data_IF_836639921792
#
_entry.id   IF_836639921792
#
_cell.length_a   1.000
_cell.length_b   1.000
_cell.length_c   1.000
_cell.angle_alpha   90.00
_cell.angle_beta   90.00
_cell.angle_gamma   90.00
#
_symmetry.space_group_name_H-M   'P 1'
#
loop_
_entity.id
_entity.type
_entity.pdbx_description
1 polymer ?
#
# COMPACT_ATOMS: atom_id res chain seq x y z
N UNK A 1 -33.90 -6.23 4.29
CA UNK A 1 -32.78 -6.16 5.06
C UNK A 1 -32.02 -7.20 5.72
N UNK A 2 -30.79 -6.98 5.71
CA UNK A 2 -30.57 -9.01 5.60
C UNK A 2 -29.92 -9.26 7.15
N UNK A 3 -30.32 -10.43 7.14
CA UNK A 3 -29.87 -10.47 8.37
C UNK A 3 -28.75 -10.87 9.00
N UNK A 4 -27.65 -10.70 8.29
CA UNK A 4 -26.45 -10.61 8.71
C UNK A 4 -25.95 -9.25 9.20
N UNK A 5 -26.75 -8.58 8.75
CA UNK A 5 -26.48 -6.86 9.85
C UNK A 5 -26.99 -6.36 10.92
N UNK A 6 -28.13 -7.57 11.02
CA UNK A 6 -28.61 -7.72 12.95
C UNK A 6 -28.26 -8.11 13.39
N UNK A 7 -27.61 -8.97 13.24
CA UNK A 7 -26.57 -10.00 13.97
C UNK A 7 -25.28 -9.54 14.48
N UNK A 8 -24.35 -8.76 13.12
CA UNK A 8 -23.55 -7.84 13.69
C UNK A 8 -23.38 -6.31 14.73
N UNK A 9 -24.83 -6.09 14.26
CA UNK A 9 -25.54 -5.02 15.58
C UNK A 9 -25.88 -5.35 16.58
N UNK A 10 -26.21 -6.77 17.00
CA UNK A 10 -26.45 -6.99 18.25
C UNK A 10 -25.41 -7.40 19.36
N UNK A 11 -24.08 -7.86 18.70
CA UNK A 11 -23.14 -8.55 18.99
C UNK A 11 -22.48 -7.39 19.58
N UNK A 12 -22.23 -6.63 18.80
CA UNK A 12 -21.07 -5.37 18.85
C UNK A 12 -21.96 -3.75 19.54
N UNK A 13 -23.24 -3.99 19.28
CA UNK A 13 -23.46 -2.40 19.55
C UNK A 13 -23.80 -2.30 20.75
N UNK A 14 -23.57 -2.69 22.10
CA UNK A 14 -23.32 -1.80 23.56
C UNK A 14 -21.70 -1.69 23.34
N UNK A 15 -20.97 -2.00 22.63
CA UNK A 15 -19.30 -1.35 22.64
C UNK A 15 -19.48 -0.05 21.68
N UNK A 16 -20.70 0.16 21.02
CA UNK A 16 -20.59 1.68 19.91
C UNK A 16 -21.43 2.46 20.54
N UNK A 17 -22.59 2.46 21.79
CA UNK A 17 -23.28 3.60 22.21
C UNK A 17 -22.22 4.06 23.31
N UNK A 18 -21.57 3.07 24.51
CA UNK A 18 -20.45 3.69 25.19
C UNK A 18 -19.26 4.33 24.57
N UNK A 19 -18.78 4.13 23.12
CA UNK A 19 -17.97 4.93 22.88
C UNK A 19 -18.61 6.03 22.06
N UNK A 20 -19.48 6.65 22.05
CA UNK A 20 -20.13 8.04 21.41
C UNK A 20 -20.00 8.65 22.57
N UNK A 21 -20.20 8.74 24.29
CA UNK A 21 -19.79 9.71 24.93
C UNK A 21 -18.43 10.40 25.58
N UNK A 22 -17.38 9.45 24.87
CA UNK A 22 -15.80 10.11 25.75
C UNK A 22 -15.34 10.29 24.03
N UNK A 23 -16.15 11.34 22.98
CA UNK A 23 -15.48 11.69 21.61
C UNK A 23 -14.78 13.56 22.21
N UNK A 24 -15.57 13.81 23.05
CA UNK A 24 -14.55 15.06 23.42
C UNK A 24 -13.46 15.29 23.54
N UNK A 25 -12.45 14.42 24.24
CA UNK A 25 -10.89 14.77 24.22
C UNK A 25 -10.19 13.79 23.10
N UNK A 26 -10.54 13.30 22.47
CA UNK A 26 -8.93 13.27 21.62
C UNK A 26 -8.15 13.77 21.17
N UNK A 27 -6.73 13.35 22.15
CA UNK A 27 -5.68 14.61 21.89
C UNK A 27 -5.41 14.97 20.11
N UNK A 28 -5.44 16.48 20.15
CA UNK A 28 -4.60 16.96 19.25
C UNK A 28 -3.92 16.78 18.71
N UNK A 29 -3.14 15.48 17.81
CA UNK A 29 -2.12 15.58 17.27
C UNK A 29 -1.61 16.59 16.74
N UNK A 30 -0.67 16.89 18.16
CA UNK A 30 0.16 18.36 17.94
C UNK A 30 1.02 18.13 16.12
N UNK A 31 0.91 19.07 16.10
CA UNK A 31 1.87 19.43 14.93
C UNK A 31 3.27 19.15 14.79
N UNK A 32 3.53 17.53 15.29
CA UNK A 32 5.15 16.98 14.93
C UNK A 32 4.58 16.57 13.37
N UNK A 33 5.03 17.82 12.98
CA UNK A 33 5.28 17.21 11.09
C UNK A 33 6.41 15.85 10.99
N UNK A 34 6.32 14.88 10.36
CA UNK A 34 7.22 13.78 10.22
C UNK A 34 8.64 14.57 9.96
N UNK A 35 9.30 14.44 11.15
CA UNK A 35 10.58 14.90 10.62
C UNK A 35 11.30 14.23 8.98
N UNK A 36 11.89 15.18 8.38
CA UNK A 36 12.15 15.03 6.67
C UNK A 36 13.32 14.37 7.45
N UNK A 37 13.85 12.36 7.01
CA UNK A 37 15.12 11.77 7.43
C UNK A 37 15.10 12.85 6.25
N UNK A 38 16.71 13.16 6.31
CA UNK A 38 17.25 14.00 5.92
C UNK A 38 18.74 12.87 5.24
N UNK A 39 18.17 12.46 4.32
CA UNK A 39 19.40 11.47 3.38
C UNK A 39 20.23 12.58 2.86
N UNK A 40 21.46 12.76 3.48
CA UNK A 40 22.30 13.42 3.00
C UNK A 40 22.73 12.49 1.56
N UNK A 41 23.38 11.35 1.83
CA UNK A 41 23.78 10.55 0.70
C UNK A 41 23.25 10.19 -0.22
N UNK A 42 22.04 10.47 -0.77
CA UNK A 42 20.97 10.25 -1.67
C UNK A 42 21.68 10.16 -2.98
N UNK A 43 21.86 8.72 -3.43
CA UNK A 43 22.51 8.57 -4.91
C UNK A 43 21.78 9.58 -5.97
N UNK A 44 20.23 9.91 -5.77
CA UNK A 44 19.14 10.26 -6.51
C UNK A 44 18.48 10.95 -6.01
N UNK A 45 19.04 12.46 -5.81
CA UNK A 45 17.79 13.19 -5.00
C UNK A 45 16.63 13.66 -5.48
N UNK A 46 16.76 13.69 -6.46
CA UNK A 46 15.24 14.15 -7.50
C UNK A 46 14.30 12.99 -7.66
N UNK A 47 14.88 11.88 -7.30
CA UNK A 47 13.50 11.15 -7.91
C UNK A 47 12.40 10.44 -7.37
N UNK A 48 11.31 10.18 -7.59
CA UNK A 48 10.38 9.56 -7.05
C UNK A 48 10.38 8.53 -5.98
N UNK A 49 9.52 8.81 -4.90
CA UNK A 49 9.08 7.89 -3.93
C UNK A 49 8.43 6.70 -4.97
N UNK A 50 8.71 5.30 -3.89
CA UNK A 50 8.19 4.32 -4.74
C UNK A 50 6.87 4.01 -3.59
N UNK A 51 5.98 3.43 -3.50
CA UNK A 51 4.72 3.44 -3.13
C UNK A 51 4.33 2.26 -3.04
N UNK A 52 4.77 1.21 -2.01
CA UNK A 52 4.20 -0.65 -1.89
C UNK A 52 2.98 -0.53 -1.45
N UNK A 53 1.71 -1.28 -2.50
CA UNK A 53 0.33 -1.63 -1.64
C UNK A 53 0.60 -2.73 -2.04
N UNK A 54 -0.54 -3.50 -1.63
CA UNK A 54 -1.46 -5.04 -1.73
C UNK A 54 -1.40 -5.37 -0.13
N UNK A 55 -2.19 -6.73 -0.20
CA UNK A 55 -2.78 -7.16 0.84
C UNK A 55 -1.58 -7.65 1.84
N UNK A 56 -1.62 -7.90 2.83
CA UNK A 56 -0.75 -8.57 3.78
C UNK A 56 -0.41 -9.42 3.35
N UNK A 57 0.80 -10.05 3.74
CA UNK A 57 1.70 -11.53 3.20
C UNK A 57 1.97 -11.42 1.67
N UNK A 58 1.82 -10.22 1.31
CA UNK A 58 2.33 -10.37 -0.69
C UNK A 58 3.91 -9.55 -0.47
N UNK A 59 4.34 -9.52 0.94
CA UNK A 59 5.93 -9.49 0.64
C UNK A 59 6.52 -7.74 0.79
N UNK A 60 5.31 -7.06 0.58
CA UNK A 60 5.65 -5.56 0.68
C UNK A 60 6.88 -5.58 1.16
N UNK A 61 7.39 -5.81 2.69
CA UNK A 61 8.33 -4.91 3.41
C UNK A 61 9.94 -6.14 3.34
N UNK A 62 9.59 -6.97 2.64
CA UNK A 62 10.84 -7.68 2.26
C UNK A 62 11.19 -7.23 0.97
N UNK A 63 10.14 -7.24 0.00
CA UNK A 63 10.32 -6.56 -1.27
C UNK A 63 11.11 -4.64 -1.24
N UNK A 64 10.61 -4.12 -0.63
CA UNK A 64 10.75 -2.64 -0.11
C UNK A 64 12.27 -2.92 0.41
N UNK A 65 12.36 -3.34 1.53
CA UNK A 65 13.80 -3.05 2.10
C UNK A 65 15.34 -3.47 0.68
N UNK A 66 14.75 -4.87 -0.24
CA UNK A 66 15.87 -5.23 -0.70
C UNK A 66 15.97 -4.21 -2.09
N UNK A 67 14.68 -3.50 -2.31
CA UNK A 67 14.31 -2.33 -3.19
C UNK A 67 15.11 -1.30 -3.27
N UNK A 68 14.95 -0.57 -1.51
CA UNK A 68 15.82 0.54 -1.23
C UNK A 68 17.02 0.39 -1.27
N UNK A 69 17.69 -0.86 -0.84
CA UNK A 69 19.31 -1.33 -0.73
C UNK A 69 19.23 -0.99 -2.11
N UNK A 70 18.60 -1.75 -3.10
CA UNK A 70 19.05 -1.29 -4.09
C UNK A 70 19.31 0.03 -4.92
N UNK A 71 18.52 0.54 -4.81
CA UNK A 71 18.25 1.85 -5.05
C UNK A 71 19.32 3.29 -4.15
N UNK A 72 19.61 2.77 -3.51
CA UNK A 72 20.31 3.54 -2.48
C UNK A 72 19.60 4.46 -1.83
N UNK A 73 18.05 4.37 -1.86
CA UNK A 73 17.31 4.93 -0.84
C UNK A 73 16.68 3.95 0.62
N UNK A 74 15.63 5.38 0.78
CA UNK A 74 15.37 5.22 2.48
C UNK A 74 14.58 3.96 2.62
N UNK A 75 14.02 2.76 3.51
CA UNK A 75 12.77 1.98 3.25
C UNK A 75 12.45 2.61 4.41
N UNK A 76 10.62 2.93 4.66
CA UNK A 76 9.74 3.41 5.44
C UNK A 76 8.50 2.37 5.81
N UNK A 77 8.21 1.89 6.77
CA UNK A 77 6.88 1.41 6.76
C UNK A 77 5.59 2.24 7.55
N UNK A 78 4.48 2.66 6.67
CA UNK A 78 3.58 3.41 7.03
C UNK A 78 3.01 3.20 8.54
N UNK A 79 3.19 1.82 8.84
CA UNK A 79 2.45 1.50 9.84
C UNK A 79 3.24 1.60 11.20
N UNK A 80 4.57 1.60 10.89
CA UNK A 80 5.85 1.44 12.09
C UNK A 80 5.68 2.84 12.33
N UNK A 81 6.25 3.96 11.40
CA UNK A 81 5.65 5.65 11.70
C UNK A 81 4.37 5.87 12.14
N UNK A 82 3.49 5.54 11.51
CA UNK A 82 1.87 5.38 12.56
C UNK A 82 1.78 5.44 14.13
N UNK A 83 2.72 4.27 14.49
CA UNK A 83 3.12 3.15 15.71
C UNK A 83 3.75 4.55 16.57
N UNK A 84 5.11 4.87 16.09
CA UNK A 84 5.77 5.73 16.47
C UNK A 84 5.24 6.84 16.85
N UNK A 85 4.60 7.62 15.72
CA UNK A 85 3.91 8.89 15.85
C UNK A 85 3.08 9.45 16.99
N UNK A 86 2.12 8.23 17.24
CA UNK A 86 1.33 7.89 18.28
C UNK A 86 1.23 7.46 19.73
N UNK A 87 3.00 6.93 19.66
CA UNK A 87 4.10 5.98 20.54
C UNK A 87 2.67 5.01 21.16
N UNK A 88 2.04 4.47 20.40
CA UNK A 88 1.05 2.98 20.73
C UNK A 88 0.66 2.19 19.34
N UNK A 89 0.04 0.74 19.67
CA UNK A 89 0.07 -0.06 18.85
C UNK A 89 -1.22 0.37 17.92
N UNK A 90 -0.87 -0.15 16.53
CA UNK A 90 -2.25 0.11 15.76
C UNK A 90 -3.20 -0.66 16.59
N UNK A 91 -3.46 -2.14 17.05
CA UNK A 91 -4.52 -2.29 17.73
C UNK A 91 -5.37 -1.43 18.61
N UNK A 92 -4.21 -0.66 19.75
CA UNK A 92 -4.41 0.10 20.40
C UNK A 92 -5.26 1.46 20.02
N UNK A 93 -4.92 2.00 19.12
CA UNK A 93 -5.41 3.25 17.85
C UNK A 93 -6.95 2.67 17.63
N UNK A 94 -7.11 1.51 17.14
CA UNK A 94 -8.17 0.95 16.90
C UNK A 94 -9.08 0.76 18.15
N UNK A 95 -8.65 0.18 19.12
CA UNK A 95 -9.52 0.09 20.34
C UNK A 95 -9.85 1.44 21.25
N UNK A 96 -8.92 2.54 21.03
CA UNK A 96 -9.17 3.28 21.52
C UNK A 96 -9.96 4.80 20.34
N UNK A 97 -9.40 4.98 19.73
CA UNK A 97 -9.89 6.43 18.79
C UNK A 97 -10.75 5.70 17.11
N UNK A 98 -11.30 4.04 17.10
CA UNK A 98 -11.74 3.67 15.93
C UNK A 98 -11.16 3.98 14.96
N UNK A 99 -11.31 3.00 13.60
CA UNK A 99 -10.73 2.78 12.36
C UNK A 99 -11.32 4.12 11.71
N UNK A 100 -11.62 5.74 11.86
CA UNK A 100 -11.64 6.33 10.77
C UNK A 100 -10.33 7.40 11.81
N UNK A 101 -10.59 7.59 12.51
CA UNK A 101 -9.15 7.63 12.96
C UNK A 101 -7.65 7.81 12.30
N UNK A 102 -7.78 6.15 12.53
CA UNK A 102 -6.35 5.33 12.21
C UNK A 102 -6.60 5.78 10.65
N UNK A 103 -7.43 5.88 9.98
CA UNK A 103 -7.29 5.91 8.85
C UNK A 103 -7.29 7.64 8.02
N UNK A 104 -7.59 8.55 9.24
CA UNK A 104 -7.15 10.22 9.11
C UNK A 104 -5.59 9.70 8.86
N UNK A 105 -4.83 9.11 10.14
CA UNK A 105 -3.35 8.71 9.98
C UNK A 105 -2.65 8.99 9.04
N UNK A 106 -3.33 7.60 8.16
CA UNK A 106 -2.63 6.83 7.38
C UNK A 106 -2.61 7.77 5.96
N UNK A 107 -3.42 9.00 5.79
CA UNK A 107 -4.35 10.19 4.70
C UNK A 107 -3.18 10.75 5.46
N UNK A 108 -2.76 11.47 6.42
CA UNK A 108 -1.93 12.57 6.72
C UNK A 108 -0.42 12.07 6.76
N UNK A 109 0.14 10.56 6.51
CA UNK A 109 1.12 10.10 6.79
C UNK A 109 1.30 10.20 5.06
N UNK A 110 0.29 9.33 4.23
CA UNK A 110 0.96 10.06 2.65
C UNK A 110 0.83 11.59 2.28
N UNK A 111 0.31 11.94 3.08
CA UNK A 111 0.22 13.85 2.18
C UNK A 111 1.48 14.68 2.67
N UNK A 112 1.95 13.96 3.47
CA UNK A 112 3.31 15.13 3.71
C UNK A 112 3.81 14.36 4.98
N UNK A 113 3.67 13.00 5.17
CA UNK A 113 4.25 12.75 7.02
C UNK A 113 5.36 11.83 6.45
N UNK A 114 6.41 11.83 5.59
CA UNK A 114 7.32 11.28 5.09
C UNK A 114 8.39 12.21 3.67
N UNK A 115 10.04 11.71 3.27
CA UNK A 115 10.08 12.58 2.71
C UNK A 115 9.63 12.50 1.08
N UNK A 116 9.43 13.68 0.91
CA UNK A 116 8.90 13.51 -1.02
C UNK A 116 9.96 12.96 -1.88
N UNK A 117 11.19 12.46 -1.73
CA UNK A 117 11.61 11.47 -2.67
C UNK A 117 12.99 10.72 -2.17
N UNK A 118 13.21 9.89 -2.68
CA UNK A 118 14.05 8.55 -2.45
C UNK A 118 13.89 7.59 -1.40
N UNK A 119 12.31 7.66 -1.38
CA UNK A 119 11.64 6.90 -0.02
C UNK A 119 11.15 4.78 -0.81
N UNK A 120 11.39 4.25 -0.54
CA UNK A 120 10.49 3.19 -0.37
C UNK A 120 9.40 3.03 0.26
N UNK A 121 8.31 2.73 0.48
CA UNK A 121 7.44 2.61 1.30
C UNK A 121 6.41 2.13 0.93
N UNK A 122 6.25 0.97 2.18
CA UNK A 122 5.66 0.02 2.51
C UNK A 122 4.05 0.39 3.18
N UNK A 123 3.18 0.63 2.13
CA UNK A 123 1.79 0.62 2.78
C UNK A 123 1.26 -0.18 3.52
N UNK A 124 0.57 0.28 4.40
CA UNK A 124 -0.84 -0.66 5.67
C UNK A 124 -1.41 -1.42 4.35
N UNK A 125 -2.10 -2.64 4.09
CA UNK A 125 -2.93 -3.29 3.54
C UNK A 125 -4.36 -2.42 3.25
N UNK A 126 -4.81 -1.61 4.32
CA UNK A 126 -6.28 -1.13 3.64
C UNK A 126 -5.52 0.65 3.49
N UNK A 127 -4.91 0.95 3.14
CA UNK A 127 -4.48 2.32 2.91
C UNK A 127 -5.02 2.84 1.91
N UNK A 128 -5.06 2.26 0.71
CA UNK A 128 -5.80 2.46 -0.16
C UNK A 128 -6.93 2.47 -0.74
N UNK A 129 -7.65 1.74 0.26
CA UNK A 129 -9.51 0.65 -0.37
C UNK A 129 -10.43 2.01 0.92
N UNK A 130 -9.87 3.12 0.73
CA UNK A 130 -11.04 4.25 0.57
C UNK A 130 -11.06 5.62 -0.76
N UNK A 131 -11.85 6.34 -0.51
CA UNK A 131 -12.09 7.02 -2.31
C UNK A 131 -11.01 8.18 -2.18
N UNK A 132 -10.41 8.78 -2.79
CA UNK A 132 -9.12 9.42 -3.24
C UNK A 132 -8.01 9.26 -2.64
N UNK A 133 -7.69 8.19 -1.98
CA UNK A 133 -6.46 7.55 -1.40
C UNK A 133 -5.85 6.70 -2.81
N UNK A 134 -6.36 5.88 -3.75
CA UNK A 134 -5.59 5.89 -4.56
C UNK A 134 -4.90 6.73 -5.78
N UNK A 135 -5.79 7.54 -5.55
CA UNK A 135 -5.12 8.55 -6.70
C UNK A 135 -4.55 9.95 -6.09
N UNK A 136 -4.14 9.97 -4.30
CA UNK A 136 -3.60 10.63 -3.82
C UNK A 136 -1.96 10.07 -3.79
N UNK A 137 -2.00 8.38 -3.44
CA UNK A 137 -0.83 7.64 -3.68
C UNK A 137 -0.05 8.03 -4.86
N UNK A 138 -1.32 7.96 -5.87
CA UNK A 138 -0.52 8.34 -7.20
C UNK A 138 -0.12 9.21 -7.46
N UNK A 139 -0.06 10.37 -7.20
CA UNK A 139 0.00 11.88 -6.99
C UNK A 139 1.87 12.46 -6.14
N UNK A 140 1.73 11.26 -5.48
CA UNK A 140 2.90 11.40 -4.84
C UNK A 140 4.24 11.01 -5.28
N UNK A 141 4.23 10.22 -6.09
CA UNK A 141 5.52 8.84 -6.52
C UNK A 141 4.86 7.96 -7.34
N UNK A 142 5.58 6.48 -7.74
CA UNK A 142 5.38 5.44 -8.22
C UNK A 142 4.56 4.52 -7.49
N UNK A 143 3.27 4.58 -7.76
CA UNK A 143 2.62 3.72 -6.40
C UNK A 143 2.52 1.98 -7.72
N UNK A 144 3.18 1.16 -7.20
CA UNK A 144 3.37 -0.08 -7.14
C UNK A 144 2.33 -1.18 -6.21
N UNK A 145 1.26 -2.01 -6.99
CA UNK A 145 0.96 -2.67 -5.77
C UNK A 145 1.21 -4.28 -6.30
N UNK A 146 1.41 -5.01 -4.94
CA UNK A 146 2.14 -6.20 -4.91
C UNK A 146 0.85 -7.27 -4.95
N UNK A 147 0.57 -8.81 -5.49
CA UNK A 147 -0.23 -9.30 -5.43
C UNK A 147 0.21 -10.81 -5.43
N UNK A 148 -0.44 -11.23 -4.68
CA UNK A 148 -0.60 -12.70 -4.65
C UNK A 148 -1.58 -13.67 -4.43
N UNK A 149 -1.56 -15.18 -4.74
CA UNK A 149 -3.02 -16.27 -4.99
C UNK A 149 -3.09 -16.18 -3.26
N UNK A 150 -4.83 -16.25 -3.27
CA UNK A 150 -5.02 -16.07 -1.38
C UNK A 150 -4.26 -17.73 -0.63
N UNK A 151 -3.81 -18.58 -1.74
CA UNK A 151 -3.50 -19.95 -0.61
C UNK A 151 -1.95 -19.50 -0.26
N UNK A 152 -1.12 -18.90 -1.38
CA UNK A 152 0.10 -18.45 -0.80
C UNK A 152 0.19 -17.35 0.22
N UNK A 153 -0.86 -16.41 0.14
CA UNK A 153 -0.89 -15.50 1.18
C UNK A 153 -1.27 -16.36 2.61
N UNK A 154 -1.68 -16.99 2.47
CA UNK A 154 -2.18 -17.95 3.86
C UNK A 154 -1.01 -18.64 3.93
N UNK A 155 -0.33 -19.15 3.34
CA UNK A 155 0.88 -20.37 3.22
C UNK A 155 2.18 -18.98 4.30
N UNK A 156 1.92 -17.73 3.87
CA UNK A 156 3.19 -16.84 4.12
C UNK A 156 2.81 -15.78 5.31
N UNK A 157 1.33 -16.17 5.73
CA UNK A 157 0.84 -15.72 6.71
C UNK A 157 1.76 -16.51 8.14
N UNK A 158 1.02 -17.64 8.33
CA UNK A 158 1.25 -18.57 8.56
C UNK A 158 0.05 -18.57 9.76
N UNK A 159 0.00 -19.19 10.92
CA UNK A 159 -0.76 -19.24 12.16
C UNK A 159 -0.08 -17.72 13.04
N UNK A 160 -0.32 -16.85 12.84
CA UNK A 160 0.27 -15.06 13.21
C UNK A 160 -0.94 -14.55 14.12
N UNK A 161 -1.02 -14.69 15.52
CA UNK A 161 -2.05 -14.36 16.30
C UNK A 161 -2.18 -12.46 16.07
N UNK A 162 -1.08 -11.88 15.73
CA UNK A 162 -0.72 -10.44 15.98
C UNK A 162 -1.45 -10.28 14.50
N UNK A 163 -2.62 -10.94 13.63
CA UNK A 163 -3.57 -10.28 12.52
C UNK A 163 -5.37 -10.84 12.88
N UNK A 164 -5.63 -10.16 13.82
CA UNK A 164 -7.02 -10.33 14.20
C UNK A 164 -8.24 -11.02 13.42
N UNK A 165 -7.32 -9.97 12.02
CA UNK A 165 -9.06 -10.12 10.80
C UNK A 165 -9.06 -11.67 10.37
N UNK A 166 -7.95 -12.76 10.91
CA UNK A 166 -7.32 -13.62 10.20
C UNK A 166 -8.12 -15.06 11.31
N UNK A 167 -8.31 -14.28 12.17
CA UNK A 167 -8.41 -15.45 13.57
C UNK A 167 -9.87 -15.93 13.43
N UNK A 168 -10.14 -16.29 12.41
CA UNK A 168 -11.70 -17.40 11.68
C UNK A 168 -11.46 -18.25 11.45
N UNK A 169 -12.26 -19.65 11.75
CA UNK A 169 -12.47 -20.86 11.33
C UNK A 169 -12.27 -21.02 10.04
N UNK A 170 -12.53 -20.24 8.97
CA UNK A 170 -11.89 -20.39 7.98
C UNK A 170 -11.33 -19.45 7.26
N UNK A 171 -9.99 -19.02 7.09
CA UNK A 171 -8.84 -18.12 6.70
C UNK A 171 -9.08 -17.96 5.45
N UNK A 172 -9.04 -19.08 4.61
CA UNK A 172 -8.95 -18.91 3.79
C UNK A 172 -9.52 -18.17 2.47
N UNK A 173 -10.86 -18.58 3.08
CA UNK A 173 -12.50 -18.04 2.40
C UNK A 173 -12.28 -16.18 2.56
N UNK A 174 -11.81 -15.96 4.08
CA UNK A 174 -11.56 -14.45 4.43
C UNK A 174 -10.59 -13.70 3.97
N UNK A 175 -10.01 -13.96 3.19
CA UNK A 175 -8.40 -13.33 2.58
C UNK A 175 -9.05 -13.28 1.08
N UNK A 176 -10.11 -14.49 0.73
CA UNK A 176 -10.92 -14.50 -0.58
C UNK A 176 -11.86 -13.05 -0.43
N UNK A 177 -12.69 -12.58 0.55
CA UNK A 177 -13.80 -12.10 0.74
C UNK A 177 -12.68 -11.04 0.82
N UNK A 178 -11.67 -10.37 1.74
CA UNK A 178 -11.30 -9.46 2.03
C UNK A 178 -10.66 -8.87 0.69
N UNK A 179 -9.99 -9.84 -0.42
CA UNK A 179 -9.13 -9.46 -1.22
C UNK A 179 -10.08 -8.87 -2.70
N UNK A 180 -11.40 -9.35 -2.27
CA UNK A 180 -12.06 -9.10 -3.37
C UNK A 180 -13.07 -7.64 -3.08
N UNK A 181 -13.45 -7.35 -1.95
CA UNK A 181 -13.71 -6.21 -1.16
C UNK A 181 -12.86 -4.35 -1.76
N UNK A 182 -11.46 -5.38 -1.36
CA UNK A 182 -10.01 -4.49 -2.07
C UNK A 182 -9.57 -4.01 -3.43
N UNK A 183 -9.76 -5.15 -3.98
CA UNK A 183 -9.24 -5.57 -5.61
C UNK A 183 -9.98 -4.18 -6.38
N UNK A 184 -11.00 -3.63 -6.59
CA UNK A 184 -11.09 -2.38 -7.24
C UNK A 184 -10.50 -1.32 -6.88
N UNK A 185 -10.02 -1.09 -5.62
CA UNK A 185 -9.08 -0.18 -5.22
C UNK A 185 -7.80 -0.11 -5.47
N UNK A 186 -7.33 -1.36 -5.31
CA UNK A 186 -6.09 -1.97 -6.04
C UNK A 186 -5.44 -1.70 -7.03
N UNK A 187 -6.63 -1.85 -8.26
CA UNK A 187 -6.47 -1.53 -9.33
C UNK A 187 -5.78 -0.11 -9.89
N UNK A 188 -6.75 0.65 -9.01
CA UNK A 188 -6.89 2.19 -9.19
C UNK A 188 -5.53 2.26 -8.96
N UNK A 189 -5.09 1.86 -7.63
CA UNK A 189 -3.69 2.57 -7.26
C UNK A 189 -2.64 2.83 -7.62
N UNK A 190 -2.34 1.84 -8.55
CA UNK A 190 -0.76 1.59 -9.10
C UNK A 190 -0.76 0.80 -9.95
N UNK A 191 0.61 0.05 -10.57
CA UNK A 191 0.49 -0.98 -11.49
C UNK A 191 1.02 -2.43 -10.91
N UNK A 192 -0.35 -3.22 -11.12
CA UNK A 192 -0.40 -4.82 -10.42
C UNK A 192 0.76 -5.68 -10.79
N UNK A 193 1.70 -6.27 -9.79
CA UNK A 193 2.67 -7.11 -10.25
C UNK A 193 2.67 -7.61 -9.15
N UNK A 194 2.65 -9.55 -9.63
CA UNK A 194 2.14 -10.39 -9.19
C UNK A 194 4.21 -10.67 -8.42
N UNK A 195 3.83 -11.50 -7.50
CA UNK A 195 4.97 -11.54 -6.38
C UNK A 195 5.50 -12.94 -6.69
N UNK A 196 6.62 -12.70 -7.29
CA UNK A 196 7.91 -14.32 -7.22
C UNK A 196 8.04 -15.00 -5.58
N UNK A 197 7.83 -15.94 -5.96
CA UNK A 197 8.53 -16.67 -4.57
C UNK A 197 10.32 -16.52 -4.32
N UNK A 198 10.67 -15.94 -5.88
CA UNK A 198 11.99 -15.73 -5.62
C UNK A 198 12.02 -13.77 -5.74
N UNK A 199 12.88 -13.38 -4.33
CA UNK A 199 12.24 -11.91 -4.00
C UNK A 199 12.80 -10.97 -5.19
N UNK A 200 14.06 -11.55 -5.63
CA UNK A 200 14.99 -11.10 -6.78
C UNK A 200 14.34 -10.87 -8.22
N UNK A 201 13.44 -11.07 -8.37
CA UNK A 201 12.25 -11.46 -9.60
C UNK A 201 11.79 -10.05 -9.80
N UNK A 202 10.70 -10.34 -8.17
CA UNK A 202 9.62 -9.30 -8.11
C UNK A 202 10.60 -7.83 -7.87
N UNK A 203 11.86 -7.79 -7.50
CA UNK A 203 12.59 -6.42 -7.09
C UNK A 203 13.04 -5.98 -8.50
N UNK A 204 13.64 -6.95 -9.52
CA UNK A 204 14.18 -6.84 -10.72
C UNK A 204 12.88 -5.84 -11.86
N UNK A 205 11.57 -6.75 -11.42
CA UNK A 205 10.20 -6.14 -12.50
C UNK A 205 10.43 -4.89 -11.88
N UNK A 206 9.71 -4.35 -10.51
CA UNK A 206 9.52 -2.90 -10.08
C UNK A 206 11.31 -1.86 -10.56
N UNK A 207 12.05 -2.49 -10.57
CA UNK A 207 13.42 -1.81 -11.22
C UNK A 207 13.12 -1.19 -12.77
N UNK A 208 12.66 -2.22 -13.28
CA UNK A 208 12.41 -1.78 -14.68
C UNK A 208 11.39 -0.90 -15.13
N UNK A 209 10.20 -1.02 -14.18
CA UNK A 209 8.76 -0.31 -14.38
C UNK A 209 9.34 1.72 -13.66
N UNK A 210 10.79 1.28 -12.34
CA UNK A 210 11.22 2.59 -12.24
C UNK A 210 12.08 3.10 -13.15
N UNK A 211 12.33 2.37 -14.21
CA UNK A 211 13.97 2.91 -14.74
C UNK A 211 12.49 3.56 -16.33
N UNK A 212 11.76 2.65 -16.51
CA UNK A 212 10.54 3.67 -17.44
C UNK A 212 9.70 5.03 -16.41
N UNK A 213 9.75 4.94 -15.95
CA UNK A 213 9.36 6.18 -15.14
C UNK A 213 9.92 7.35 -15.02
N UNK A 214 11.58 7.05 -14.96
CA UNK A 214 12.50 8.19 -14.70
C UNK A 214 13.78 8.28 -15.78
N UNK A 215 13.02 7.84 -16.48
CA UNK A 215 13.68 7.85 -18.00
C UNK A 215 13.38 9.10 -19.00
N UNK A 216 14.45 10.05 -18.87
CA UNK A 216 14.83 11.46 -19.79
C UNK A 216 13.46 10.96 -21.17
N UNK A 217 11.88 11.72 -20.94
CA UNK A 217 11.42 11.37 -22.50
C UNK A 217 12.17 11.74 -23.45
N UNK A 218 13.31 12.32 -23.67
CA UNK A 218 14.33 12.37 -25.11
C UNK A 218 15.02 10.93 -25.33
N UNK A 219 15.17 10.34 -24.58
CA UNK A 219 15.65 8.94 -24.60
C UNK A 219 14.58 7.94 -24.80
N UNK A 220 13.57 8.40 -24.61
CA UNK A 220 12.59 7.00 -25.09
C UNK A 220 12.31 7.25 -26.84
N UNK A 221 13.29 5.89 -27.26
CA UNK A 221 13.16 5.57 -28.59
C UNK A 221 11.68 5.38 -29.09
N UNK A 222 11.10 6.30 -29.95
CA UNK A 222 10.39 6.09 -30.26
C UNK A 222 10.04 4.69 -30.56
N UNK A 223 8.84 4.16 -30.64
CA UNK A 223 8.00 3.00 -30.46
C UNK A 223 8.14 2.68 -32.96
N UNK A 224 9.26 2.15 -33.03
CA UNK A 224 9.02 1.49 -34.67
C UNK A 224 7.39 1.73 -34.56
N UNK A 225 7.22 2.39 -35.55
CA UNK A 225 5.77 2.45 -36.60
C UNK A 225 5.45 1.29 -36.98
N UNK A 226 4.47 0.51 -36.74
CA UNK A 226 4.17 -0.77 -37.41
C UNK A 226 4.60 -0.45 -39.16
N UNK A 227 5.39 -1.23 -39.61
CA UNK A 227 5.60 -0.75 -40.82
C UNK A 227 4.68 -1.12 -41.56
N UNK A 228 3.79 0.41 -42.63
CA UNK A 228 2.29 -0.05 -43.22
C UNK A 228 2.73 -0.99 -44.03
N UNK A 229 1.28 -1.73 -43.88
CA UNK A 229 1.08 -2.94 -44.75
C UNK A 229 1.08 -2.56 -46.38
N UNK A 230 1.99 -2.40 -47.46
CA UNK A 230 1.95 -2.28 -48.48
C UNK A 230 1.32 -3.87 -49.73
N UNK A 231 0.04 -3.49 -50.00
CA UNK A 231 -0.82 -4.30 -50.52
C UNK A 231 0.33 -4.75 -52.11
N UNK A 232 0.39 -6.16 -52.27
CA UNK A 232 1.24 -6.39 -53.21
C UNK A 232 0.74 -6.19 -54.68
N UNK A 233 1.53 -5.34 -55.22
CA UNK A 233 1.51 -4.94 -56.87
C UNK A 233 0.62 -5.76 -57.72
N UNK A 234 -0.45 -5.55 -58.75
CA UNK A 234 -1.16 -6.50 -59.49
C UNK A 234 -0.45 -6.21 -60.88
N UNK A 235 0.14 -7.45 -61.01
CA UNK A 235 0.68 -7.84 -62.27
C UNK A 235 -0.17 -7.50 -63.43
N UNK A 236 0.08 -6.63 -64.20
CA UNK A 236 -0.55 -6.82 -65.56
C UNK A 236 -0.13 -7.81 -66.12
#
# INVERSE_FOLDING_TARGET
MDEKKLDFRRRFGRVFDRMNADTETAPHAQNQTFAPATNTDARFPECPNIYLLGFMGTGKTSVGKRLAQTLGYTFIDSDEEIEKKCSMEIKDIFAKYGEDYFRKLEREFIDGGHPASNCVISCGGGLVCRDGMPELVKSKGIAIVLFSRPDEILERIGKNDKRPLLNVENPLEKIRELLDARMPYYRRSGVMIATDKDLHKTVDHILRIYKRNTADPRQRRPKKSATAFQPPRAKK
#
